data_IF_409106862010
#
_entry.id   IF_409106862010
#
_cell.length_a   1.000
_cell.length_b   1.000
_cell.length_c   1.000
_cell.angle_alpha   90.00
_cell.angle_beta   90.00
_cell.angle_gamma   90.00
#
_symmetry.space_group_name_H-M   'P 1'
#
loop_
_entity.id
_entity.type
_entity.pdbx_description
1 polymer ?
#
# COMPACT_ATOMS: atom_id res chain seq x y z
N UNK A 1 -6.52 -4.82 -4.14
CA UNK A 1 -5.24 -5.86 -4.59
C UNK A 1 -4.16 -4.41 -4.55
N UNK A 2 -4.24 -3.50 -5.20
CA UNK A 2 -3.67 -2.17 -5.64
C UNK A 2 -3.18 -1.37 -4.18
N UNK A 3 -3.61 -1.39 -3.01
CA UNK A 3 -3.25 -0.68 -1.84
C UNK A 3 -2.94 -1.92 -0.82
N UNK A 4 -2.97 -3.23 -0.78
CA UNK A 4 -2.24 -4.41 -0.53
C UNK A 4 -0.72 -4.32 -0.81
N UNK A 5 -0.40 -4.63 -2.16
CA UNK A 5 0.26 -4.41 -3.13
C UNK A 5 1.53 -3.48 -2.38
N UNK A 6 0.93 -1.95 -2.03
CA UNK A 6 1.69 -0.91 -1.95
C UNK A 6 1.48 -0.80 -0.53
N UNK A 7 1.63 -1.57 0.44
CA UNK A 7 1.86 -1.94 1.43
C UNK A 7 3.14 -2.98 1.39
N UNK A 8 3.08 -3.83 0.58
CA UNK A 8 4.38 -4.70 0.77
C UNK A 8 5.17 -4.35 -0.02
N UNK A 9 5.36 -3.24 -1.27
CA UNK A 9 6.13 -2.69 -1.80
C UNK A 9 6.80 -1.93 -0.66
N UNK A 10 6.02 -1.27 -0.05
CA UNK A 10 6.78 -0.05 0.62
C UNK A 10 7.73 -1.12 1.79
N UNK A 11 7.25 -1.69 2.33
CA UNK A 11 8.14 -2.76 3.31
C UNK A 11 9.45 -3.13 2.94
N UNK A 12 9.46 -4.11 1.42
CA UNK A 12 10.70 -4.35 1.06
C UNK A 12 11.56 -2.96 0.23
N UNK A 13 11.12 -1.89 -0.15
CA UNK A 13 11.78 -1.06 -0.76
C UNK A 13 10.49 0.51 -0.08
N UNK A 14 11.65 1.04 0.92
CA UNK A 14 11.41 2.12 1.74
C UNK A 14 11.73 3.57 1.10
N UNK A 15 11.87 3.73 -0.30
CA UNK A 15 11.88 4.42 -0.73
C UNK A 15 11.11 4.79 -2.13
N UNK A 16 9.96 3.93 -1.93
CA UNK A 16 8.67 4.05 -2.97
C UNK A 16 7.89 5.20 -2.61
N UNK A 17 7.96 6.29 -2.81
CA UNK A 17 7.33 7.28 -2.58
C UNK A 17 5.66 7.03 -3.43
N UNK A 18 5.38 6.64 -4.56
CA UNK A 18 4.31 6.08 -5.09
C UNK A 18 3.82 5.31 -3.66
N UNK A 19 4.10 4.34 -3.75
CA UNK A 19 3.21 3.71 -2.57
C UNK A 19 2.87 3.72 -1.38
N UNK A 20 3.95 4.93 -0.80
CA UNK A 20 3.97 5.74 0.72
C UNK A 20 2.96 6.68 0.69
N UNK A 21 2.48 7.35 -0.72
CA UNK A 21 1.36 7.95 -0.72
C UNK A 21 -0.04 7.91 -1.00
N UNK A 22 0.44 6.34 -1.97
CA UNK A 22 -0.98 5.49 -2.09
C UNK A 22 -1.83 5.08 -0.41
N UNK A 23 -0.78 4.57 0.50
CA UNK A 23 -1.44 3.85 1.84
C UNK A 23 -1.26 4.99 2.69
N UNK A 24 -0.50 5.90 3.49
CA UNK A 24 -0.75 6.69 4.22
C UNK A 24 -1.69 7.00 4.96
N UNK A 25 -2.77 7.37 3.79
CA UNK A 25 -4.48 7.93 4.47
C UNK A 25 -4.85 6.49 4.28
N UNK A 26 -4.62 5.13 4.06
CA UNK A 26 -5.84 3.89 3.90
C UNK A 26 -5.25 3.08 4.63
N UNK A 27 -6.69 2.38 5.68
CA UNK A 27 -7.56 3.11 5.88
C UNK A 27 -7.36 4.63 6.01
N UNK A 28 -8.99 5.44 5.81
CA UNK A 28 -8.68 6.75 6.25
C UNK A 28 -7.85 7.03 7.95
N UNK A 29 -6.95 7.39 8.16
CA UNK A 29 -6.48 8.14 9.21
C UNK A 29 -6.25 9.52 9.63
N UNK A 30 -6.49 10.13 8.96
CA UNK A 30 -6.75 11.71 9.04
C UNK A 30 -5.87 12.74 8.46
N UNK A 31 -5.33 11.77 7.55
CA UNK A 31 -4.12 12.66 6.45
C UNK A 31 -4.75 13.13 5.30
N UNK A 32 -5.18 14.35 5.44
CA UNK A 32 -5.37 14.84 4.32
C UNK A 32 -5.00 14.88 2.92
N UNK A 33 -5.39 15.51 1.61
CA UNK A 33 -4.74 15.75 0.29
C UNK A 33 -3.82 17.11 0.77
N UNK A 34 -4.34 17.92 1.40
CA UNK A 34 -3.18 19.53 1.38
C UNK A 34 -2.11 18.67 3.18
N UNK A 35 -2.28 17.85 3.37
CA UNK A 35 -1.42 16.92 4.69
C UNK A 35 0.06 16.40 3.69
N UNK A 36 -0.68 15.50 2.83
CA UNK A 36 -0.04 14.78 1.85
C UNK A 36 1.11 15.61 0.69
N UNK A 37 0.94 16.65 0.31
CA UNK A 37 1.50 17.26 -0.68
C UNK A 37 2.32 17.98 0.19
N UNK A 38 2.18 18.82 1.86
CA UNK A 38 3.08 18.90 2.39
C UNK A 38 4.14 18.38 2.76
N UNK A 39 4.04 16.81 2.86
CA UNK A 39 5.00 16.12 3.20
C UNK A 39 5.72 15.51 2.14
N UNK A 40 5.15 15.59 0.68
CA UNK A 40 6.24 15.26 -0.49
C UNK A 40 6.80 16.15 -0.74
N UNK A 41 6.50 17.65 -0.77
CA UNK A 41 7.17 18.77 -1.09
C UNK A 41 8.00 19.26 0.28
N UNK A 42 7.92 18.89 1.21
CA UNK A 42 9.12 18.70 2.32
C UNK A 42 9.94 17.71 1.97
N UNK A 43 9.46 16.35 1.96
CA UNK A 43 10.55 15.22 1.61
C UNK A 43 11.45 15.53 0.31
N UNK A 44 10.63 16.30 -1.51
CA UNK A 44 11.22 16.52 -2.21
C UNK A 44 12.79 17.65 -2.25
N UNK A 45 12.19 18.54 -1.26
CA UNK A 45 13.18 19.68 -0.58
C UNK A 45 14.38 19.57 0.39
N UNK A 46 14.23 18.18 0.64
CA UNK A 46 14.92 17.70 1.56
C UNK A 46 15.72 16.76 1.15
N UNK A 47 15.79 16.33 -0.21
CA UNK A 47 16.37 15.25 -1.26
C UNK A 47 15.88 13.90 -0.53
N UNK A 48 14.46 13.45 0.07
CA UNK A 48 14.67 12.41 0.90
C UNK A 48 13.54 11.29 0.12
N UNK A 49 13.50 10.28 0.18
CA UNK A 49 11.93 9.76 0.02
C UNK A 49 11.02 10.06 1.30
N UNK A 50 9.99 9.77 1.07
CA UNK A 50 9.07 10.30 1.77
C UNK A 50 8.66 9.33 3.12
N UNK A 51 8.82 8.33 3.09
CA UNK A 51 9.14 7.47 4.97
C UNK A 51 10.31 7.95 5.64
N UNK A 52 11.98 7.94 4.72
CA UNK A 52 12.87 8.33 5.54
C UNK A 52 12.81 9.76 6.07
N UNK A 53 12.24 10.89 5.04
CA UNK A 53 11.87 11.93 5.67
C UNK A 53 11.35 12.03 6.63
N UNK A 54 10.23 11.40 6.72
CA UNK A 54 9.11 10.98 7.83
C UNK A 54 9.49 10.66 9.26
N UNK A 55 10.99 9.78 9.02
CA UNK A 55 11.33 8.83 10.55
C UNK A 55 12.70 10.10 10.55
N UNK A 56 13.52 10.49 9.85
CA UNK A 56 14.21 11.64 9.80
C UNK A 56 13.89 12.92 10.16
N UNK A 57 13.32 13.33 10.28
CA UNK A 57 12.81 14.62 10.41
C UNK A 57 12.01 15.14 11.11
N UNK A 58 10.78 14.32 11.21
CA UNK A 58 9.92 13.77 11.94
C UNK A 58 8.90 14.91 11.27
N UNK A 59 7.27 14.96 11.74
CA UNK A 59 6.32 14.99 11.04
C UNK A 59 5.98 16.66 11.62
N UNK A 60 7.04 16.91 12.66
CA UNK A 60 6.26 18.35 13.57
C UNK A 60 6.91 19.57 12.50
N UNK A 61 8.22 18.90 11.82
CA UNK A 61 9.00 19.38 10.88
C UNK A 61 8.26 20.66 9.80
N UNK A 62 7.45 19.67 9.42
CA UNK A 62 6.31 19.79 7.93
C UNK A 62 5.65 20.32 7.58
N UNK A 63 5.13 21.10 8.82
CA UNK A 63 4.02 23.10 9.19
C UNK A 63 2.76 21.85 9.24
N UNK A 64 2.48 21.14 9.52
CA UNK A 64 1.54 20.16 9.10
C UNK A 64 0.82 20.22 10.66
N UNK A 65 -0.56 20.34 10.52
CA UNK A 65 -1.72 20.29 11.79
C UNK A 65 -1.16 19.54 12.93
N UNK A 66 -1.37 19.71 14.24
CA UNK A 66 -1.39 18.66 15.26
C UNK A 66 -1.68 17.15 15.23
N UNK A 67 -3.16 17.25 14.02
CA UNK A 67 -4.06 16.23 14.12
C UNK A 67 -2.96 15.04 12.70
N UNK A 68 -2.57 16.21 11.92
CA UNK A 68 -2.02 15.04 10.87
C UNK A 68 -0.57 14.81 11.39
N UNK A 69 0.07 15.71 12.50
CA UNK A 69 1.15 14.85 13.08
C UNK A 69 1.13 13.51 13.50
N UNK A 70 0.12 13.85 14.67
CA UNK A 70 -0.31 12.41 15.10
C UNK A 70 -0.48 10.98 14.32
N UNK A 71 -1.56 11.23 12.98
CA UNK A 71 -1.81 10.78 12.47
C UNK A 71 -0.28 10.00 11.74
N UNK A 72 0.31 10.98 10.90
CA UNK A 72 1.49 10.12 10.28
C UNK A 72 2.51 9.67 11.59
N UNK A 73 2.63 9.84 12.83
CA UNK A 73 3.65 9.60 13.85
C UNK A 73 2.60 7.78 13.84
N UNK A 74 1.47 7.62 14.27
CA UNK A 74 0.70 6.22 14.12
C UNK A 74 0.91 5.79 12.82
N UNK A 75 1.21 6.05 11.63
CA UNK A 75 1.38 5.41 10.41
C UNK A 75 3.02 4.91 10.13
N UNK A 76 3.99 5.82 10.78
CA UNK A 76 5.22 5.11 10.73
C UNK A 76 5.63 4.11 11.79
N UNK A 77 4.78 4.14 13.29
CA UNK A 77 4.93 3.23 13.82
C UNK A 77 3.98 2.01 13.32
N UNK A 78 3.23 2.00 12.72
CA UNK A 78 2.13 0.85 11.59
C UNK A 78 3.08 0.63 10.93
N UNK A 79 3.92 1.00 10.01
CA UNK A 79 4.98 0.52 9.03
C UNK A 79 6.27 -0.28 9.74
N UNK A 80 6.69 0.08 10.73
CA UNK A 80 7.11 -0.63 11.73
C UNK A 80 6.78 -2.41 12.20
N UNK A 81 5.69 -2.05 12.90
CA UNK A 81 4.68 -3.05 13.09
C UNK A 81 4.38 -3.94 12.03
N UNK A 82 3.90 -3.86 10.42
CA UNK A 82 3.91 -4.71 9.43
C UNK A 82 5.59 -5.30 8.77
N UNK A 83 6.48 -4.53 9.20
CA UNK A 83 7.86 -5.47 8.65
C UNK A 83 8.30 -6.25 9.54
N UNK A 84 7.56 -6.23 10.53
CA UNK A 84 8.25 -7.42 11.71
C UNK A 84 7.91 -8.70 10.98
N UNK A 85 7.38 -9.19 10.54
CA UNK A 85 7.50 -10.88 9.94
C UNK A 85 8.09 -10.75 8.91
N UNK A 86 8.28 -9.79 8.17
CA UNK A 86 9.49 -9.97 7.25
C UNK A 86 10.90 -9.59 7.77
N UNK A 87 11.23 -9.37 8.83
CA UNK A 87 12.11 -8.72 9.28
C UNK A 87 12.75 -10.57 10.18
N UNK A 88 11.64 -11.38 10.07
CA UNK A 88 11.84 -12.57 10.60
C UNK A 88 11.93 -14.03 9.72
N UNK A 89 11.88 -13.35 8.61
CA UNK A 89 12.02 -14.15 7.17
C UNK A 89 10.32 -15.13 7.00
N UNK A 90 9.53 -14.67 7.40
CA UNK A 90 7.79 -15.03 7.03
C UNK A 90 7.64 -15.19 5.77
N UNK A 91 6.92 -16.34 5.30
CA UNK A 91 6.32 -16.13 3.91
C UNK A 91 5.75 -15.00 3.98
N UNK A 92 5.53 -15.00 2.19
CA UNK A 92 4.42 -13.94 1.47
C UNK A 92 3.63 -13.90 1.96
N UNK A 93 2.33 -15.00 2.37
CA UNK A 93 1.12 -15.53 2.48
C UNK A 93 1.13 -14.31 4.15
N UNK A 94 1.94 -15.01 4.89
CA UNK A 94 1.65 -14.68 6.30
C UNK A 94 2.05 -12.89 6.51
N UNK A 95 3.52 -12.34 5.77
CA UNK A 95 3.22 -11.33 5.92
C UNK A 95 1.59 -10.18 5.11
N UNK A 96 1.43 -11.01 4.17
CA UNK A 96 0.38 -10.14 3.21
C UNK A 96 -1.08 -10.16 4.62
N UNK A 97 -1.22 -11.28 5.22
CA UNK A 97 -2.63 -11.67 6.01
C UNK A 97 -2.19 -10.73 7.37
N UNK A 98 -0.65 -10.48 7.54
CA UNK A 98 -0.86 -9.60 8.51
C UNK A 98 -0.67 -8.00 8.37
N UNK A 99 -0.11 -7.67 7.29
CA UNK A 99 -0.33 -6.17 6.40
C UNK A 99 -1.76 -6.14 6.58
N UNK A 100 -2.56 -7.16 6.06
CA UNK A 100 -4.27 -6.74 5.65
C UNK A 100 -4.89 -6.29 6.86
N UNK A 101 -4.60 -7.41 7.67
CA UNK A 101 -5.24 -7.26 9.25
C UNK A 101 -4.35 -6.04 10.32
N UNK A 102 -3.40 -6.03 10.69
CA UNK A 102 -2.62 -5.18 11.13
C UNK A 102 -3.43 -3.41 10.64
N UNK A 103 -2.70 -3.25 9.29
CA UNK A 103 -3.26 -1.81 9.12
C UNK A 103 -4.67 -1.51 8.92
N UNK A 104 -5.69 -2.70 9.76
CA UNK A 104 -7.00 -2.11 9.60
C UNK A 104 -7.71 -2.30 7.81
N UNK A 105 -6.59 -2.83 6.87
CA UNK A 105 -7.45 -2.96 5.66
C UNK A 105 -8.30 -3.54 5.23
N UNK A 106 -8.53 -5.08 5.58
CA UNK A 106 -9.27 -5.88 5.43
C UNK A 106 -10.74 -5.27 6.27
N UNK A 107 -10.71 -4.92 7.60
CA UNK A 107 -11.79 -4.03 8.61
C UNK A 107 -12.59 -3.13 7.31
N UNK A 108 -12.05 -2.29 6.82
CA UNK A 108 -11.91 -0.99 5.89
C UNK A 108 -13.07 -1.79 4.63
N UNK A 109 -12.67 -2.96 4.10
CA UNK A 109 -13.34 -3.17 3.15
C UNK A 109 -14.36 -3.76 3.86
N UNK A 110 -14.46 -4.81 4.66
CA UNK A 110 -15.82 -5.48 5.16
C UNK A 110 -17.12 -4.26 5.66
N UNK A 111 -16.57 -2.51 5.62
CA UNK A 111 -17.45 -1.77 6.00
C UNK A 111 -18.16 -1.00 5.16
N UNK A 112 -17.60 -1.55 3.53
CA UNK A 112 -18.26 -0.75 2.34
C UNK A 112 -19.22 -1.59 1.94
N UNK A 113 -19.94 -0.94 0.85
CA UNK A 113 -21.46 -2.13 0.80
C UNK A 113 -21.20 -3.42 0.07
N UNK A 114 -22.10 -4.31 0.61
CA UNK A 114 -21.82 -5.40 0.56
C UNK A 114 -21.41 -6.10 -1.00
N UNK A 115 -21.75 -5.63 -2.03
CA UNK A 115 -21.30 -5.97 -3.51
C UNK A 115 -20.26 -5.34 -3.91
N UNK A 116 -19.80 -4.34 -3.33
CA UNK A 116 -18.07 -3.61 -3.51
C UNK A 116 -17.65 -4.81 -2.45
N UNK A 117 -17.60 -4.95 -1.21
CA UNK A 117 -16.59 -5.78 -0.32
C UNK A 117 -16.52 -7.29 -1.04
N UNK A 118 -17.63 -8.27 -1.40
CA UNK A 118 -17.49 -9.45 -2.10
C UNK A 118 -16.57 -9.72 -3.20
N UNK A 119 -16.77 -8.65 -3.94
CA UNK A 119 -15.96 -8.60 -5.43
C UNK A 119 -13.94 -7.92 -4.61
N UNK A 120 -14.32 -7.39 -3.57
CA UNK A 120 -12.84 -6.79 -3.29
C UNK A 120 -12.63 -7.83 -2.38
N UNK A 121 -12.72 -8.39 -1.45
CA UNK A 121 -12.62 -9.64 -0.83
C UNK A 121 -12.07 -11.41 -2.05
N UNK A 122 -12.72 -11.47 -2.74
CA UNK A 122 -12.71 -12.79 -3.71
C UNK A 122 -11.10 -12.03 -4.23
N UNK A 123 -11.20 -10.54 -4.78
CA UNK A 123 -9.51 -10.35 -5.49
C UNK A 123 -8.96 -10.10 -4.19
N UNK A 124 -8.90 -10.03 -2.88
CA UNK A 124 -7.92 -10.43 -1.61
C UNK A 124 -7.60 -12.01 -1.25
N UNK A 125 -8.57 -12.81 -2.11
CA UNK A 125 -8.41 -14.54 -1.52
C UNK A 125 -7.29 -14.74 -2.77
N UNK A 126 -7.68 -14.42 -3.97
CA UNK A 126 -6.62 -14.62 -5.08
C UNK A 126 -4.84 -14.12 -4.79
N UNK A 127 -5.07 -12.97 -4.30
CA UNK A 127 -3.84 -12.31 -4.07
C UNK A 127 -3.39 -13.09 -2.83
N UNK A 128 -3.90 -13.47 -2.14
CA UNK A 128 -3.26 -14.14 -0.88
C UNK A 128 -3.07 -16.09 -1.22
N UNK A 129 -3.89 -16.17 -2.84
CA UNK A 129 -3.59 -18.07 -3.30
C UNK A 129 -2.17 -17.44 -4.27
N UNK A 130 -1.68 -16.42 -4.74
CA UNK A 130 -0.24 -16.32 -5.35
C UNK A 130 0.53 -16.11 -4.33
N UNK A 131 0.24 -15.25 -3.13
CA UNK A 131 1.12 -14.94 -2.23
C UNK A 131 1.67 -16.66 -1.65
N UNK A 132 1.24 -17.41 -1.05
CA UNK A 132 1.30 -18.86 -0.53
C UNK A 132 2.20 -19.47 -1.70
N UNK A 133 2.10 -19.73 -2.93
CA UNK A 133 2.94 -20.20 -4.38
C UNK A 133 4.36 -19.27 -4.50
N UNK A 134 4.77 -18.40 -3.50
CA UNK A 134 5.90 -17.58 -4.00
C UNK A 134 6.46 -18.13 -3.10
N UNK A 135 8.21 -18.39 -3.49
CA UNK A 135 8.93 -18.40 -2.34
C UNK A 135 9.85 -17.15 -1.67
N UNK A 136 10.27 -15.87 -2.25
CA UNK A 136 9.83 -14.72 -0.81
C UNK A 136 9.05 -13.60 -1.75
N UNK A 137 8.44 -12.47 -0.76
CA UNK A 137 8.05 -11.42 -1.00
C UNK A 137 8.92 -10.86 -2.23
N UNK A 138 9.72 -11.26 -2.25
CA UNK A 138 10.10 -10.05 -3.56
C UNK A 138 9.45 -11.09 -4.98
N UNK A 139 9.80 -12.23 -4.91
CA UNK A 139 9.29 -13.13 -6.24
C UNK A 139 7.70 -13.13 -6.38
N UNK A 140 6.79 -12.45 -5.20
CA UNK A 140 5.96 -12.45 -5.54
C UNK A 140 5.20 -11.12 -6.08
N UNK A 141 5.83 -9.99 -5.30
CA UNK A 141 5.88 -8.48 -5.82
C UNK A 141 6.04 -9.11 -7.58
N UNK A 142 7.35 -9.33 -7.97
CA UNK A 142 7.77 -9.72 -9.03
C UNK A 142 6.52 -10.41 -10.10
N UNK A 143 5.91 -11.23 -9.72
CA UNK A 143 4.75 -11.81 -10.46
C UNK A 143 3.79 -11.53 -10.59
N UNK A 144 3.38 -10.90 -9.19
CA UNK A 144 2.27 -9.64 -9.77
C UNK A 144 2.73 -8.51 -10.74
N UNK A 145 3.83 -8.10 -10.64
CA UNK A 145 3.92 -6.50 -11.53
C UNK A 145 3.56 -7.13 -12.81
N UNK A 146 4.11 -8.45 -13.24
CA UNK A 146 3.82 -8.86 -14.38
C UNK A 146 2.23 -8.94 -15.07
N UNK A 147 1.51 -9.71 -14.01
CA UNK A 147 0.32 -9.92 -14.99
C UNK A 147 -0.18 -8.71 -14.71
N UNK A 148 -0.37 -7.55 -13.71
CA UNK A 148 -1.03 -6.27 -13.31
C UNK A 148 -0.25 -5.55 -15.26
N UNK A 149 1.18 -5.69 -15.82
CA UNK A 149 1.81 -5.20 -16.78
C UNK A 149 0.57 -5.38 -17.95
N UNK A 150 0.64 -6.91 -17.81
CA UNK A 150 -0.14 -7.78 -19.22
C UNK A 150 -1.73 -7.34 -19.22
N UNK A 151 -2.28 -7.22 -18.37
CA UNK A 151 -3.92 -6.31 -17.95
C UNK A 151 -3.76 -5.14 -18.73
N UNK A 152 -3.00 -4.43 -17.72
CA UNK A 152 -2.58 -2.87 -18.24
C UNK A 152 -2.35 -2.75 -20.05
N UNK A 153 -1.78 -3.34 -20.34
CA UNK A 153 -1.72 -3.71 -21.96
C UNK A 153 -3.24 -4.15 -22.70
N UNK A 154 -3.83 -5.09 -22.25
CA UNK A 154 -5.09 -5.67 -22.52
C UNK A 154 -6.03 -4.50 -22.72
N UNK A 155 -5.96 -3.59 -21.40
CA UNK A 155 -6.67 -2.75 -20.70
C UNK A 155 -6.85 -2.27 -22.15
N UNK A 156 -5.39 -1.52 -22.63
CA UNK A 156 -5.39 -0.52 -23.56
C UNK A 156 -5.12 -0.30 -25.26
N UNK A 157 -5.31 -1.90 -25.37
CA UNK A 157 -5.90 -2.66 -26.92
C UNK A 157 -7.00 -2.97 -26.25
N UNK A 158 -7.86 -3.22 -25.66
CA UNK A 158 -9.13 -3.82 -25.52
C UNK A 158 -10.46 -2.81 -25.31
N UNK A 159 -9.91 -1.49 -25.97
CA UNK A 159 -11.27 -0.46 -26.24
C UNK A 159 -11.77 -1.17 -28.07
N UNK A 160 -12.08 -2.38 -28.23
CA UNK A 160 -12.62 -2.66 -29.30
C UNK A 160 -13.64 -3.46 -29.14
N UNK A 161 -14.72 -3.93 -28.31
CA UNK A 161 -16.06 -4.66 -28.30
C UNK A 161 -16.72 -4.21 -29.57
N UNK A 162 -16.31 -4.82 -30.75
CA UNK A 162 -16.94 -5.61 -31.82
C UNK A 162 -18.05 -6.49 -31.19
N UNK A 163 -19.08 -6.17 -30.83
CA UNK A 163 -20.19 -6.91 -30.84
C UNK A 163 -20.67 -7.44 -32.12
N UNK A 164 -20.17 -8.68 -32.53
CA UNK A 164 -20.56 -8.86 -33.64
C UNK A 164 -21.91 -9.68 -33.45
N UNK A 165 -23.29 -9.77 -33.92
CA UNK A 165 -24.49 -9.90 -34.12
C UNK A 165 -25.11 -9.24 -35.25
#
# INVERSE_FOLDING_TARGET
>A
IKDALAFLRLLVNPDDDVSALRIINVPKRGIGSGSQEQISAAARIRGRPILRALREFGPAELGLTTRAIKAVEQFIELMDELGEPLARGAEPVEILDHVLSQSGYLNAVMTEDPLVAEGRIENLQELRSVASSAPTLEAFLEQTALYNAVDALLEDVGVTLMTVL
#
